data_IF_638884353301
#
_entry.id   IF_638884353301
#
_cell.length_a   1.000
_cell.length_b   1.000
_cell.length_c   1.000
_cell.angle_alpha   90.00
_cell.angle_beta   90.00
_cell.angle_gamma   90.00
#
_symmetry.space_group_name_H-M   'P 1'
#
loop_
_entity.id
_entity.type
_entity.pdbx_description
1 polymer ?
#
# COMPACT_ATOMS: atom_id res chain seq x y z
N UNK A 1 5.46 -1.35 26.45
CA UNK A 1 5.57 -0.89 24.96
C UNK A 1 5.68 -0.95 24.32
N UNK A 2 5.50 -0.83 23.12
CA UNK A 2 4.24 0.66 22.70
C UNK A 2 3.99 0.69 21.26
N UNK A 3 4.02 1.09 20.77
CA UNK A 3 3.86 2.00 19.14
C UNK A 3 2.80 0.79 18.07
N UNK A 4 1.99 1.88 17.67
CA UNK A 4 1.04 1.51 16.67
C UNK A 4 0.15 0.92 16.68
N UNK A 5 -0.85 1.52 16.32
CA UNK A 5 -2.51 0.43 16.28
C UNK A 5 -2.64 -0.13 14.96
N UNK A 6 -2.53 -1.22 14.34
CA UNK A 6 -2.92 -1.71 13.56
C UNK A 6 -3.33 -1.21 12.17
N UNK A 7 -4.62 -0.72 12.68
CA UNK A 7 -5.08 0.55 11.43
C UNK A 7 -4.32 1.04 10.79
N UNK A 8 -2.89 2.08 11.20
CA UNK A 8 -2.95 3.01 10.51
C UNK A 8 -1.57 2.57 9.92
N UNK A 9 -1.16 1.25 10.22
CA UNK A 9 -0.72 0.61 9.28
C UNK A 9 -1.40 -0.16 8.21
N UNK A 10 -2.46 -0.43 8.12
CA UNK A 10 -3.12 -0.71 6.76
C UNK A 10 -2.83 0.02 5.42
N UNK A 11 -2.79 1.50 5.43
CA UNK A 11 -2.00 1.84 4.36
C UNK A 11 -0.44 1.70 3.89
N UNK A 12 0.09 1.64 5.36
CA UNK A 12 1.76 1.47 4.93
C UNK A 12 1.66 -0.13 4.58
N UNK A 13 0.71 -1.02 4.99
CA UNK A 13 0.49 -2.98 4.75
C UNK A 13 -0.34 -3.11 2.87
N UNK A 14 -1.05 -1.90 2.71
CA UNK A 14 -1.55 -1.59 1.27
C UNK A 14 -0.85 -0.70 0.44
N UNK A 15 0.20 0.27 0.75
CA UNK A 15 0.83 1.04 -0.31
C UNK A 15 2.20 -0.17 -0.62
N UNK A 16 2.76 -0.32 0.80
CA UNK A 16 4.21 -1.63 1.11
C UNK A 16 3.67 -2.77 0.49
N UNK A 17 2.62 -3.18 0.16
CA UNK A 17 2.19 -4.39 -0.29
C UNK A 17 2.17 -4.07 -1.67
N UNK A 18 1.63 -3.27 -2.67
CA UNK A 18 1.19 -3.11 -3.85
C UNK A 18 2.46 -2.63 -4.42
N UNK A 19 3.93 -1.86 -3.78
CA UNK A 19 5.04 -1.36 -3.50
C UNK A 19 5.72 -2.74 -4.13
N UNK A 20 5.77 -3.55 -3.12
CA UNK A 20 6.29 -4.76 -3.40
C UNK A 20 5.87 -6.06 -3.96
N UNK A 21 4.93 -5.94 -4.82
CA UNK A 21 4.39 -6.52 -5.54
C UNK A 21 4.86 -6.18 -7.09
N UNK A 22 5.48 -4.72 -7.13
CA UNK A 22 5.55 -4.54 -8.58
C UNK A 22 7.19 -4.09 -8.63
N UNK A 23 7.98 -4.13 -7.27
CA UNK A 23 9.31 -4.37 -7.01
C UNK A 23 9.59 -6.12 -7.45
N UNK A 24 8.87 -6.71 -7.26
CA UNK A 24 9.10 -8.26 -7.43
C UNK A 24 8.36 -8.84 -9.06
N UNK A 25 7.78 -8.08 -9.88
CA UNK A 25 7.51 -8.24 -11.19
C UNK A 25 8.49 -7.92 -12.26
N UNK A 26 9.76 -7.06 -11.50
CA UNK A 26 10.87 -6.89 -12.71
C UNK A 26 11.71 -8.01 -11.99
N UNK A 27 12.39 -9.30 -12.70
CA UNK A 27 13.50 -10.07 -12.48
C UNK A 27 14.46 -9.35 -12.75
N UNK A 28 15.29 -9.13 -11.32
CA UNK A 28 16.74 -8.50 -10.74
C UNK A 28 18.03 -9.15 -11.54
N UNK A 29 17.84 -8.77 -12.57
CA UNK A 29 19.03 -9.45 -13.47
C UNK A 29 20.35 -8.64 -13.20
N UNK A 30 20.22 -7.81 -12.38
CA UNK A 30 21.61 -7.15 -12.20
C UNK A 30 21.83 -6.03 -10.94
N UNK A 31 22.92 -5.65 -9.94
CA UNK A 31 23.16 -5.45 -8.76
C UNK A 31 23.17 -3.74 -9.55
N UNK A 32 22.20 -2.76 -9.87
CA UNK A 32 21.25 -1.77 -10.12
C UNK A 32 20.98 -1.40 -8.47
N UNK A 33 21.37 -0.18 -8.06
CA UNK A 33 21.34 0.29 -6.77
C UNK A 33 19.62 0.43 -6.80
N UNK A 34 19.53 0.11 -5.53
CA UNK A 34 18.06 -0.30 -5.09
C UNK A 34 17.17 0.71 -5.11
N UNK A 35 17.65 1.61 -4.37
CA UNK A 35 17.37 3.28 -4.16
C UNK A 35 17.12 3.82 -5.46
N UNK A 36 17.97 3.68 -6.29
CA UNK A 36 17.54 4.46 -7.93
C UNK A 36 16.73 3.51 -8.81
N UNK A 37 16.25 1.80 -8.28
CA UNK A 37 15.44 0.87 -8.57
C UNK A 37 13.95 1.75 -8.44
N UNK A 38 13.51 1.73 -7.08
CA UNK A 38 12.77 1.89 -6.09
C UNK A 38 12.21 3.52 -6.58
N UNK A 39 13.18 4.58 -6.77
CA UNK A 39 12.43 5.66 -7.45
C UNK A 39 12.17 5.39 -8.79
N UNK A 40 12.41 4.85 -9.75
CA UNK A 40 11.73 4.65 -10.91
C UNK A 40 10.49 3.52 -11.11
N UNK A 41 10.69 2.77 -10.41
CA UNK A 41 8.88 1.89 -9.89
C UNK A 41 8.21 3.04 -9.24
N UNK A 42 8.86 3.83 -8.27
CA UNK A 42 7.61 5.03 -7.79
C UNK A 42 7.12 5.78 -8.82
N UNK A 43 8.22 6.53 -9.88
CA UNK A 43 7.75 7.27 -10.95
C UNK A 43 6.82 6.95 -11.43
N UNK A 44 6.72 4.71 -11.66
CA UNK A 44 6.01 4.54 -12.68
C UNK A 44 4.69 4.30 -12.13
N UNK A 45 4.63 3.81 -10.75
CA UNK A 45 3.38 4.38 -10.43
C UNK A 45 2.36 5.82 -10.57
N UNK A 46 3.52 6.83 -10.44
CA UNK A 46 2.76 8.34 -10.33
C UNK A 46 1.82 8.07 -11.82
N UNK A 47 2.28 7.46 -12.92
CA UNK A 47 1.92 7.90 -14.03
C UNK A 47 0.92 6.91 -14.02
N UNK A 48 -0.15 6.01 -13.25
CA UNK A 48 -1.06 5.22 -13.49
C UNK A 48 -2.04 6.44 -13.14
N UNK A 49 -3.16 6.95 -14.30
CA UNK A 49 -4.60 7.24 -13.91
C UNK A 49 -5.23 6.97 -12.74
N UNK A 50 -5.27 7.93 -11.61
CA UNK A 50 -6.27 8.25 -10.49
C UNK A 50 -5.95 6.93 -9.36
N UNK A 51 -4.28 6.82 -9.69
CA UNK A 51 -3.83 5.82 -9.10
C UNK A 51 -3.94 6.41 -7.22
N UNK A 52 -3.84 7.56 -7.08
CA UNK A 52 -3.97 8.02 -6.08
C UNK A 52 -5.37 8.27 -5.22
N UNK A 53 -6.13 8.70 -6.17
CA UNK A 53 -7.31 8.45 -6.15
C UNK A 53 -7.89 7.07 -5.57
N UNK A 54 -8.10 5.98 -6.41
CA UNK A 54 -7.90 4.82 -6.28
C UNK A 54 -7.34 4.24 -4.46
N UNK A 55 -6.33 4.85 -4.19
CA UNK A 55 -5.81 4.24 -2.85
C UNK A 55 -6.48 5.39 -1.55
N UNK A 56 -6.84 6.56 -2.09
CA UNK A 56 -7.70 6.94 -1.04
C UNK A 56 -8.71 6.58 -0.74
N UNK A 57 -9.62 6.30 -1.74
CA UNK A 57 -10.97 5.56 -2.04
C UNK A 57 -10.72 4.57 -0.87
N UNK A 58 -10.33 3.55 -1.45
CA UNK A 58 -9.68 2.26 -0.63
C UNK A 58 -9.48 2.25 0.89
N UNK A 59 -8.88 3.21 1.32
CA UNK A 59 -8.46 3.58 2.62
C UNK A 59 -9.53 4.24 3.42
N UNK A 60 -10.86 5.22 2.70
CA UNK A 60 -12.01 5.62 3.08
C UNK A 60 -12.96 4.23 3.08
N UNK A 61 -12.64 3.35 2.70
CA UNK A 61 -13.68 2.48 2.32
C UNK A 61 -13.74 1.70 3.78
N UNK A 62 -11.97 1.53 4.17
CA UNK A 62 -11.27 0.62 5.07
C UNK A 62 -11.60 1.44 6.82
N UNK A 63 -11.41 2.39 6.51
CA UNK A 63 -11.66 3.36 7.68
C UNK A 63 -13.28 3.07 7.92
N UNK A 64 -14.12 3.16 7.06
CA UNK A 64 -15.43 3.23 7.27
C UNK A 64 -16.11 1.26 7.59
N UNK A 65 -15.36 0.54 7.26
CA UNK A 65 -15.69 -1.05 7.70
C UNK A 65 -15.11 -0.72 8.63
N UNK A 66 -13.93 -0.48 9.75
CA UNK A 66 -13.58 -0.51 10.67
C UNK A 66 -14.40 0.33 11.95
N UNK A 67 -14.83 1.82 11.15
CA UNK A 67 -16.39 2.13 12.59
C UNK A 67 -17.06 1.01 12.30
N UNK A 68 -17.30 0.58 11.35
CA UNK A 68 -18.97 -0.02 11.44
C UNK A 68 -18.91 -1.04 12.46
N UNK A 69 -17.45 -2.21 12.03
CA UNK A 69 -17.47 -3.43 13.40
C UNK A 69 -16.60 -3.06 14.73
N UNK A 70 -16.67 -1.35 14.85
CA UNK A 70 -16.02 -0.91 15.79
C UNK A 70 -14.70 -1.05 16.30
N UNK A 71 -13.80 -1.38 15.26
CA UNK A 71 -12.72 -1.77 15.62
C UNK A 71 -12.00 -2.95 15.76
N UNK A 72 -13.17 -3.88 14.66
CA UNK A 72 -12.77 -5.49 14.96
C UNK A 72 -12.12 -5.89 13.22
N UNK A 73 -11.89 -7.06 13.04
CA UNK A 73 -11.51 -7.10 11.92
C UNK A 73 -12.02 -7.09 11.20
N UNK A 74 -12.14 -6.63 9.95
CA UNK A 74 -13.19 -6.02 8.66
C UNK A 74 -12.54 -6.95 7.08
N UNK A 75 -11.72 -8.08 7.64
CA UNK A 75 -11.35 -7.94 6.07
C UNK A 75 -12.30 -9.05 5.58
N UNK A 76 -13.60 -9.68 5.68
CA UNK A 76 -14.82 -9.85 5.39
C UNK A 76 -15.58 -8.84 4.88
N UNK A 77 -15.27 -8.02 4.53
CA UNK A 77 -15.92 -6.81 4.49
C UNK A 77 -15.27 -5.70 3.19
N UNK A 78 -14.05 -6.17 2.99
CA UNK A 78 -13.15 -5.80 1.85
C UNK A 78 -12.89 -6.48 0.52
#
# INVERSE_FOLDING_TARGET
MPLLSPDYSSLDYFLWGHLKSLVHATPVDSDDDPVARISVDAARVREIPAIFERVRQSLHRRCQACITVGGRNFEQLL
#
